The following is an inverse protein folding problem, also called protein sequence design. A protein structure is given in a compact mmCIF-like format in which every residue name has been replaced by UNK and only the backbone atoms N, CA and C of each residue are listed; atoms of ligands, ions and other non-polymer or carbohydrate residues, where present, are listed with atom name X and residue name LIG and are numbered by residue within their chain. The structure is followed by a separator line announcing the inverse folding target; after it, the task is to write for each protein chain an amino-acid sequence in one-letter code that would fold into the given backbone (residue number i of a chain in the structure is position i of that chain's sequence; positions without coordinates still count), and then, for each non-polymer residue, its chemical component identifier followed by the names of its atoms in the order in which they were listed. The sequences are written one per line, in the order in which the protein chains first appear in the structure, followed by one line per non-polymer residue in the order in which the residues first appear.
data_IF_511588176891
#
_entry.id   IF_511588176891
#
_cell.length_a   1.000
_cell.length_b   1.000
_cell.length_c   1.000
_cell.angle_alpha   90.00
_cell.angle_beta   90.00
_cell.angle_gamma   90.00
#
_symmetry.space_group_name_H-M   'P 1'
#
loop_
_entity.id
_entity.type
_entity.pdbx_description
1 polymer ?
#
# COMPACT_ATOMS: atom_id res chain seq x y z
N UNK A 1 4.01 -2.48 10.12
CA UNK A 1 3.46 -3.47 11.76
C UNK A 1 1.85 -3.77 11.36
N UNK A 2 2.03 -5.04 11.35
CA UNK A 2 0.25 -5.60 10.77
C UNK A 2 -0.46 -5.84 12.08
N UNK A 3 -1.36 -4.77 11.85
CA UNK A 3 -2.99 -4.75 13.08
C UNK A 3 -3.33 -5.86 13.01
N UNK A 4 -2.81 -7.17 12.68
CA UNK A 4 -4.40 -8.02 12.07
C UNK A 4 -5.33 -8.17 13.24
N UNK A 5 -5.00 -8.07 14.33
CA UNK A 5 -5.98 -8.75 15.15
C UNK A 5 -7.14 -7.41 15.37
N UNK A 6 -6.84 -6.50 14.72
CA UNK A 6 -7.76 -5.31 14.63
C UNK A 6 -9.11 -5.76 13.53
N UNK A 7 -8.31 -6.41 12.71
CA UNK A 7 -9.32 -7.07 11.39
C UNK A 7 -9.88 -8.26 11.96
N UNK A 8 -9.42 -9.00 12.69
CA UNK A 8 -9.83 -10.01 13.20
C UNK A 8 -10.98 -10.27 14.05
N UNK A 9 -11.32 -9.24 14.79
CA UNK A 9 -11.42 -8.99 15.64
C UNK A 9 -12.89 -8.53 15.66
N UNK A 10 -13.91 -7.76 17.00
CA UNK A 10 -15.04 -7.03 16.12
C UNK A 10 -15.34 -6.73 14.84
N UNK A 11 -14.20 -6.36 14.64
CA UNK A 11 -14.33 -5.52 12.71
C UNK A 11 -14.65 -6.39 11.68
N UNK A 12 -14.45 -7.62 12.42
CA UNK A 12 -15.08 -8.47 11.02
C UNK A 12 -16.75 -8.31 10.99
N UNK A 13 -17.03 -7.23 9.81
CA UNK A 13 -18.56 -7.04 9.92
C UNK A 13 -19.00 -7.58 8.25
N UNK A 14 -19.85 -7.70 8.45
CA UNK A 14 -20.79 -8.56 7.05
C UNK A 14 -19.83 -7.19 5.81
N UNK A 15 -20.69 -6.01 6.50
CA UNK A 15 -20.01 -4.46 5.18
C UNK A 15 -19.00 -4.15 4.55
N UNK A 16 -17.92 -4.71 5.69
CA UNK A 16 -16.57 -3.88 5.05
C UNK A 16 -15.99 -5.26 3.97
N UNK A 17 -15.17 -4.43 3.42
CA UNK A 17 -14.77 -4.97 2.13
C UNK A 17 -13.75 -6.51 2.71
N UNK A 18 -13.91 -6.94 1.63
CA UNK A 18 -13.13 -8.22 2.14
C UNK A 18 -11.32 -7.92 1.52
N UNK A 19 -10.61 -8.32 2.88
CA UNK A 19 -9.54 -7.83 2.94
C UNK A 19 -8.52 -8.94 3.45
N UNK A 20 -7.34 -9.14 3.04
CA UNK A 20 -6.35 -9.85 3.91
C UNK A 20 -5.60 -9.29 5.11
N UNK A 21 -5.22 -8.31 5.60
CA UNK A 21 -4.61 -7.58 6.87
C UNK A 21 -4.63 -6.27 6.98
N UNK A 22 -4.30 -5.89 7.58
CA UNK A 22 -4.03 -4.79 8.42
C UNK A 22 -2.66 -4.20 8.31
N UNK A 23 -2.24 -3.16 8.12
CA UNK A 23 -1.29 -2.06 8.44
C UNK A 23 -1.45 -0.50 9.09
N UNK A 24 -0.41 0.29 9.73
CA UNK A 24 -0.61 1.36 10.29
C UNK A 24 0.14 2.09 8.96
N UNK A 25 -0.17 3.23 8.86
CA UNK A 25 1.19 3.78 7.66
C UNK A 25 2.03 4.41 8.51
N UNK A 26 3.11 4.48 7.84
CA UNK A 26 4.16 5.07 8.64
C UNK A 26 4.74 6.42 7.61
N UNK A 27 5.26 7.71 7.82
CA UNK A 27 5.62 8.40 6.92
C UNK A 27 4.85 9.50 6.12
N UNK A 28 4.93 10.21 5.20
CA UNK A 28 4.35 10.87 4.70
C UNK A 28 4.00 11.21 2.86
N UNK A 29 4.62 9.91 2.76
CA UNK A 29 4.41 9.70 1.19
C UNK A 29 2.89 10.17 0.49
N UNK A 30 2.55 9.95 1.53
CA UNK A 30 0.25 10.08 0.49
C UNK A 30 0.05 10.79 2.14
N UNK A 31 0.43 12.05 2.39
CA UNK A 31 -0.45 12.60 3.51
C UNK A 31 -0.39 13.88 2.18
N UNK A 32 -1.67 14.36 2.01
CA UNK A 32 -2.85 14.61 3.44
C UNK A 32 -3.85 13.15 3.40
N UNK A 33 -3.88 12.50 1.98
CA UNK A 33 -4.70 11.21 1.87
C UNK A 33 -4.77 10.51 2.96
N UNK A 34 -3.42 9.81 3.34
CA UNK A 34 -3.27 9.04 4.57
C UNK A 34 -1.74 9.41 5.08
N UNK A 35 -2.33 9.44 7.02
CA UNK A 35 -1.45 10.30 7.41
C UNK A 35 -1.07 8.98 8.20
N UNK A 36 0.34 9.02 9.05
CA UNK A 36 1.07 8.52 10.11
C UNK A 36 0.24 7.96 10.79
N UNK A 37 0.19 7.18 11.31
CA UNK A 37 -0.95 6.38 12.20
C UNK A 37 -2.36 5.98 11.69
N UNK A 38 -2.55 5.93 10.74
CA UNK A 38 -3.93 5.99 9.66
C UNK A 38 -3.32 4.13 10.24
N UNK A 39 -4.51 3.57 9.55
CA UNK A 39 -4.94 1.76 9.40
C UNK A 39 -5.21 1.24 7.59
N UNK A 40 -4.48 0.45 7.08
CA UNK A 40 -4.80 0.39 5.76
C UNK A 40 -5.00 -0.67 5.78
N UNK A 41 -6.31 -1.58 5.12
CA UNK A 41 -6.70 -2.77 5.15
C UNK A 41 -6.37 -3.00 3.48
N UNK A 42 -5.83 -3.68 3.40
CA UNK A 42 -5.39 -4.56 2.28
C UNK A 42 -5.82 -5.78 1.73
N UNK A 43 -5.73 -6.37 0.39
CA UNK A 43 -6.15 -7.21 0.03
C UNK A 43 -4.67 -7.71 -1.04
N UNK A 44 -4.34 -9.11 -0.57
CA UNK A 44 -2.84 -9.25 -1.42
C UNK A 44 -3.13 -9.51 -3.02
N UNK A 45 -1.94 -9.19 -3.76
CA UNK A 45 -2.44 -9.60 -5.20
C UNK A 45 -1.69 -10.85 -5.51
N UNK A 46 -2.56 -11.87 -6.03
CA UNK A 46 -1.14 -12.96 -6.43
C UNK A 46 -0.45 -13.33 -7.46
N UNK A 47 -1.37 -11.80 -8.34
CA UNK A 47 -0.74 -12.49 -10.05
C UNK A 47 -0.26 -10.93 -10.07
N UNK A 48 0.83 -11.16 -10.04
CA UNK A 48 1.15 -9.70 -10.39
C UNK A 48 1.48 -9.09 -12.11
N UNK A 49 1.34 -9.87 -12.74
CA UNK A 49 1.27 -9.47 -14.38
C UNK A 49 -0.07 -9.42 -15.14
N UNK A 50 -0.81 -9.50 -14.42
CA UNK A 50 -2.56 -8.96 -14.38
C UNK A 50 -2.84 -8.34 -13.02
N UNK A 51 -2.74 -8.57 -12.24
CA UNK A 51 -3.65 -8.33 -10.89
C UNK A 51 -2.98 -6.73 -10.40
N UNK A 52 -2.44 -6.43 -11.32
CA UNK A 52 -1.99 -4.45 -11.35
C UNK A 52 -3.12 -3.74 -11.86
N UNK A 53 -3.54 -3.13 -11.67
CA UNK A 53 -4.23 -2.12 -11.78
C UNK A 53 -3.68 -0.46 -12.19
N UNK A 54 -2.98 -0.04 -12.84
CA UNK A 54 -2.55 1.04 -13.03
C UNK A 54 -3.15 2.74 -12.52
N UNK A 55 -2.65 3.52 -11.25
CA UNK A 55 -3.04 4.68 -10.78
C UNK A 55 -4.26 4.26 -9.46
N UNK A 56 -4.18 2.24 -9.45
CA UNK A 56 -4.60 2.72 -7.34
C UNK A 56 -3.58 2.10 -6.96
N UNK A 57 -3.73 2.45 -5.22
CA UNK A 57 -3.06 2.55 -4.55
C UNK A 57 -2.26 1.01 -4.00
N UNK A 58 -1.26 0.99 -3.51
CA UNK A 58 -1.11 -0.69 -3.37
C UNK A 58 -0.33 -0.58 -2.05
N UNK A 59 -0.03 -1.61 -1.55
CA UNK A 59 1.02 -1.72 -0.32
C UNK A 59 2.43 -2.39 -1.22
N UNK A 60 3.23 -1.91 -1.32
CA UNK A 60 4.48 -2.63 -1.54
C UNK A 60 5.35 -3.30 -0.84
N UNK A 61 5.68 -4.44 -1.17
CA UNK A 61 6.92 -4.82 -0.46
C UNK A 61 8.28 -4.94 -1.14
N UNK A 62 9.40 -4.21 -1.09
CA UNK A 62 10.25 -4.26 -2.65
C UNK A 62 11.59 -4.94 -1.85
N UNK A 63 12.69 -5.53 -2.57
CA UNK A 63 14.34 -5.70 -2.14
C UNK A 63 15.02 -4.79 -3.29
N UNK A 64 15.56 -3.95 -2.17
CA UNK A 64 16.27 -2.81 -3.33
C UNK A 64 17.83 -2.82 -2.66
N UNK A 65 18.86 -3.68 -3.63
CA UNK A 65 20.42 -3.81 -2.80
C UNK A 65 20.14 -4.78 -1.78
N UNK A 66 19.35 -5.23 -1.57
CA UNK A 66 19.46 -6.05 -0.35
C UNK A 66 18.85 -6.11 0.81
N UNK A 67 18.56 -4.77 0.77
CA UNK A 67 17.46 -3.76 1.73
C UNK A 67 16.01 -3.88 1.58
N UNK A 68 15.03 -4.47 2.29
CA UNK A 68 14.09 -4.75 2.12
C UNK A 68 13.00 -3.37 2.71
N UNK A 69 11.96 -2.83 1.85
CA UNK A 69 11.46 -1.80 2.14
C UNK A 69 9.92 -1.62 2.08
N UNK A 70 9.24 -1.65 3.10
CA UNK A 70 7.47 -1.41 2.73
C UNK A 70 7.35 -0.26 2.40
N UNK A 71 6.28 0.21 1.52
CA UNK A 71 5.72 1.54 1.05
C UNK A 71 4.41 1.50 0.57
N UNK A 72 3.40 2.23 0.58
CA UNK A 72 2.21 2.46 0.11
C UNK A 72 2.45 3.76 -1.15
N UNK A 73 2.09 3.21 -2.24
CA UNK A 73 2.14 4.43 -3.30
C UNK A 73 1.08 4.19 -4.21
N UNK A 74 0.91 4.47 -5.31
CA UNK A 74 0.07 4.81 -6.32
C UNK A 74 1.06 3.28 -7.65
N UNK A 75 0.51 2.76 -8.11
CA UNK A 75 1.48 2.23 -9.26
C UNK A 75 0.95 2.73 -10.33
N UNK A 76 1.56 3.19 -11.49
CA UNK A 76 1.45 3.92 -12.53
C UNK A 76 2.42 3.05 -13.29
N UNK A 77 1.76 3.24 -15.11
CA UNK A 77 2.92 2.42 -15.98
C UNK A 77 4.14 3.27 -16.27
N UNK A 78 5.30 2.93 -16.11
CA UNK A 78 6.70 3.03 -16.56
C UNK A 78 6.80 2.96 -17.75
N UNK A 79 7.35 4.26 -18.38
CA UNK A 79 7.98 4.46 -19.89
C UNK A 79 9.53 2.98 -19.88
N UNK A 80 9.53 2.67 -18.68
CA UNK A 80 11.15 1.63 -19.12
C UNK A 80 10.58 0.06 -18.92
N UNK A 81 11.06 -0.67 -19.65
CA UNK A 81 10.54 -2.34 -20.31
C UNK A 81 10.60 -2.84 -18.59
N UNK A 82 9.69 -3.21 -18.06
CA UNK A 82 9.39 -3.97 -17.29
C UNK A 82 9.96 -3.38 -15.81
N UNK A 83 9.54 -2.17 -15.83
CA UNK A 83 9.10 -1.49 -14.61
C UNK A 83 7.77 -0.82 -14.47
N UNK A 84 7.59 -0.28 -12.80
CA UNK A 84 6.67 0.49 -12.65
C UNK A 84 6.94 1.24 -11.87
N UNK A 85 6.11 2.32 -12.32
CA UNK A 85 6.57 3.95 -11.68
C UNK A 85 5.54 4.05 -10.02
N UNK A 86 5.97 4.07 -9.29
CA UNK A 86 5.86 4.83 -8.33
C UNK A 86 5.74 6.15 -7.50
N UNK A 87 4.24 6.21 -7.78
CA UNK A 87 3.93 7.82 -7.20
C UNK A 87 3.42 8.55 -6.31
N UNK A 88 3.71 8.97 -4.95
CA UNK A 88 3.42 9.65 -3.99
C UNK A 88 2.22 10.44 -3.98
N UNK A 89 1.09 10.71 -3.57
CA UNK A 89 -0.14 11.18 -3.08
C UNK A 89 0.65 12.43 -2.56
N UNK A 90 1.55 12.61 -2.15
CA UNK A 90 2.33 13.87 -1.39
C UNK A 90 3.27 14.25 -2.71
N UNK A 91 2.92 15.69 -3.09
CA UNK A 91 3.68 15.97 -4.51
C UNK A 91 5.36 16.06 -3.99
N UNK A 92 5.75 16.60 -2.80
CA UNK A 92 7.13 16.62 -2.44
C UNK A 92 7.95 15.61 -2.24
N UNK A 93 7.39 14.43 -2.51
CA UNK A 93 8.10 12.94 -2.89
C UNK A 93 7.42 13.23 -4.26
N UNK A 94 9.08 12.33 -4.76
CA UNK A 94 9.16 12.64 -6.69
C UNK A 94 9.25 10.91 -7.32
N UNK A 95 8.37 10.82 -8.38
CA UNK A 95 7.77 9.59 -8.61
C UNK A 95 9.54 8.71 -8.98
N UNK A 96 9.40 7.36 -8.58
CA UNK A 96 10.55 6.70 -8.98
C UNK A 96 9.92 5.08 -9.71
N UNK A 97 11.03 4.92 -10.61
CA UNK A 97 10.30 3.86 -11.56
C UNK A 97 11.32 2.37 -10.79
N UNK A 98 10.86 1.19 -10.48
CA UNK A 98 11.61 0.32 -9.61
C UNK A 98 11.01 -0.86 -11.01
N UNK A 99 11.83 -1.66 -11.26
CA UNK A 99 11.78 -3.60 -12.23
C UNK A 99 10.92 -4.13 -10.99
N UNK A 100 9.58 -4.51 -11.53
CA UNK A 100 8.97 -5.43 -11.12
C UNK A 100 9.95 -6.94 -10.23
N UNK A 101 10.69 -7.17 -11.10
CA UNK A 101 11.31 -8.15 -9.99
C UNK A 101 12.29 -7.89 -9.15
N UNK A 102 11.61 -6.61 -8.61
CA UNK A 102 12.16 -6.22 -7.32
C UNK A 102 11.08 -6.25 -6.29
N UNK A 103 10.42 -6.05 -7.26
CA UNK A 103 8.99 -6.25 -5.87
C UNK A 103 8.61 -7.77 -5.45
N UNK A 104 8.53 -7.93 -4.30
CA UNK A 104 8.28 -9.30 -3.45
C UNK A 104 7.05 -9.43 -3.15
N UNK A 105 6.28 -8.25 -2.52
CA UNK A 105 4.87 -9.00 -2.32
C UNK A 105 3.78 -7.80 -2.91
N UNK A 106 2.55 -8.04 -3.35
CA UNK A 106 1.59 -6.47 -3.36
C UNK A 106 0.45 -6.49 -3.10
N UNK A 107 -0.06 -5.59 -2.44
CA UNK A 107 -1.35 -5.69 -2.19
C UNK A 107 -2.48 -4.72 -2.23
N UNK A 108 -3.46 -4.74 -2.95
CA UNK A 108 -4.27 -3.41 -3.05
C UNK A 108 -4.56 -2.88 -1.63
N UNK A 109 -4.58 -1.50 -1.71
CA UNK A 109 -5.71 -0.78 -0.65
C UNK A 109 -6.55 -0.79 -1.29
N UNK A 110 -7.31 -1.73 0.09
CA UNK A 110 -9.16 -1.52 0.05
C UNK A 110 -9.85 -0.89 0.58
N UNK A 111 -8.97 -0.03 1.94
CA UNK A 111 -9.46 0.68 2.56
C UNK A 111 -8.60 1.36 3.55
N UNK A 112 -8.78 2.77 4.40
CA UNK A 112 -7.95 3.05 5.56
C UNK A 112 -9.44 3.54 6.25
N UNK A 113 -8.51 3.31 7.61
CA UNK A 113 -9.64 4.08 8.84
C UNK A 113 -8.44 4.93 9.43
N UNK A 114 -8.93 6.23 10.09
CA UNK A 114 -7.97 7.28 11.00
C UNK A 114 -8.81 6.87 12.20
N UNK A 115 -8.47 7.31 13.31
CA UNK A 115 -8.88 7.28 14.83
C UNK A 115 -8.66 8.63 14.87
N UNK A 116 -9.96 9.65 15.66
CA UNK A 116 -10.02 10.49 15.85
C UNK A 116 -10.44 10.28 17.16
N UNK A 117 -8.99 10.81 18.17
CA UNK A 117 -9.33 10.80 19.57
C UNK A 117 -10.04 12.20 20.54
N UNK A 118 -10.43 12.41 20.65
CA UNK A 118 -10.83 13.73 21.22
C UNK A 118 -10.98 12.99 22.40
N UNK A 119 -10.84 14.48 23.28
CA UNK A 119 -10.43 14.85 24.98
C UNK A 119 -11.01 15.68 25.72
#
# INVERSE_FOLDING_TARGET
EIAQCLVGSEMCIRDRPACDGAVYVRGDSMYPLLKSGDIVLYKQVHDMQYGIFWGEMYLISANVDGDEFVTIKYIHKSERENCVKLVSHNQHHEPKDIPISMIRALALVKASVRYNTIR
#
